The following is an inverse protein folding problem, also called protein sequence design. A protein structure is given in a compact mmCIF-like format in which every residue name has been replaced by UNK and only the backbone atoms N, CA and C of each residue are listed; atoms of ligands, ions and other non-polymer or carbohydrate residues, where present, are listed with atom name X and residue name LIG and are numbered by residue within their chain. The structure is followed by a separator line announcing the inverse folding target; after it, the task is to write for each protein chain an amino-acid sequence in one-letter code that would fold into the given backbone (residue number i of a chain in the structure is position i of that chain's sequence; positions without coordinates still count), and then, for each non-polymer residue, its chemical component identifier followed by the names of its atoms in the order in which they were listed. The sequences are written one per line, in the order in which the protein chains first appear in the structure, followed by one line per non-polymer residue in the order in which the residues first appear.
data_IF_907810751159
#
_entry.id   IF_907810751159
#
_cell.length_a   1.000
_cell.length_b   1.000
_cell.length_c   1.000
_cell.angle_alpha   90.00
_cell.angle_beta   90.00
_cell.angle_gamma   90.00
#
_symmetry.space_group_name_H-M   'P 1'
#
loop_
_entity.id
_entity.type
_entity.pdbx_description
1 polymer ?
#
# COMPACT_ATOMS: atom_id res chain seq x y z
N UNK A 1 -19.01 -12.55 7.15
CA UNK A 1 -17.59 -13.54 7.45
C UNK A 1 -16.91 -13.26 7.47
N UNK A 2 -15.65 -14.20 7.80
CA UNK A 2 -14.34 -14.02 8.04
C UNK A 2 -13.64 -13.46 6.93
N UNK A 3 -14.14 -13.73 5.50
CA UNK A 3 -13.45 -13.58 4.76
C UNK A 3 -13.61 -12.56 3.89
N UNK A 4 -14.86 -11.52 4.69
CA UNK A 4 -15.32 -10.62 3.72
C UNK A 4 -14.63 -9.02 4.92
N UNK A 5 -14.51 -9.66 5.99
CA UNK A 5 -13.76 -8.40 6.54
C UNK A 5 -12.15 -8.49 6.43
N UNK A 6 -11.44 -9.64 5.52
CA UNK A 6 -9.89 -9.62 5.53
C UNK A 6 -10.13 -9.11 4.35
N UNK A 7 -11.19 -9.59 3.29
CA UNK A 7 -11.30 -8.42 1.99
C UNK A 7 -11.22 -6.98 2.35
N UNK A 8 -12.48 -6.49 2.89
CA UNK A 8 -12.44 -4.96 3.15
C UNK A 8 -11.34 -4.60 4.07
N UNK A 9 -10.42 -5.16 4.82
CA UNK A 9 -9.23 -4.58 5.41
C UNK A 9 -7.82 -4.52 4.14
N UNK A 10 -8.11 -5.62 3.39
CA UNK A 10 -6.93 -5.55 2.29
C UNK A 10 -7.39 -4.51 1.47
N UNK A 11 -8.76 -3.98 1.19
CA UNK A 11 -8.43 -3.16 -0.18
C UNK A 11 -8.40 -1.54 1.32
N UNK A 12 -9.27 -1.54 2.08
CA UNK A 12 -8.42 -0.15 3.44
C UNK A 12 -7.07 -0.07 3.24
N UNK A 13 -6.64 -1.09 3.80
CA UNK A 13 -4.81 -0.94 3.48
C UNK A 13 -4.18 -0.60 2.12
N UNK A 14 -4.89 -1.34 1.02
CA UNK A 14 -4.16 -0.94 -0.72
C UNK A 14 -4.49 0.62 -0.51
N UNK A 15 -5.96 1.23 -0.63
CA UNK A 15 -6.26 2.74 -0.49
C UNK A 15 -5.70 3.60 0.66
N UNK A 16 -5.10 3.55 1.57
CA UNK A 16 -3.86 3.91 2.71
C UNK A 16 -2.63 4.20 2.23
N UNK A 17 -2.51 2.85 1.77
CA UNK A 17 -0.45 3.18 1.42
C UNK A 17 -0.69 3.96 0.06
N UNK A 18 -1.74 4.11 -0.90
CA UNK A 18 -2.05 4.46 -2.31
C UNK A 18 -1.61 6.37 -1.93
N UNK A 19 -2.91 6.68 -0.64
CA UNK A 19 -3.67 7.87 -0.53
C UNK A 19 -1.92 8.23 0.27
N UNK A 20 -0.71 7.71 1.55
CA UNK A 20 0.42 7.72 2.02
C UNK A 20 1.29 8.26 0.86
N UNK A 21 1.52 6.96 0.18
CA UNK A 21 2.72 6.95 -1.15
C UNK A 21 2.25 8.43 -1.76
N UNK A 22 1.28 9.02 -2.08
CA UNK A 22 0.93 10.06 -3.30
C UNK A 22 1.28 11.47 -2.03
N UNK A 23 1.24 11.41 -1.00
CA UNK A 23 1.78 12.30 0.21
C UNK A 23 3.31 12.60 0.01
N UNK A 24 3.82 11.44 0.56
CA UNK A 24 5.29 11.32 -0.12
C UNK A 24 5.70 11.77 -1.30
N UNK A 25 5.22 10.92 -2.02
CA UNK A 25 5.58 11.67 -3.50
C UNK A 25 5.49 12.97 -3.88
N UNK A 26 4.82 13.67 -3.15
CA UNK A 26 4.31 15.18 -3.06
C UNK A 26 5.24 16.22 -2.96
N UNK A 27 5.76 15.37 -1.38
CA UNK A 27 6.71 16.09 -0.82
C UNK A 27 8.42 15.74 -1.13
N UNK A 28 8.40 15.04 -2.12
CA UNK A 28 9.94 14.52 -2.94
C UNK A 28 10.04 15.34 -4.06
N UNK A 29 8.69 15.73 -4.80
CA UNK A 29 8.49 16.42 -5.81
C UNK A 29 8.62 18.04 -5.33
N UNK A 30 8.19 18.45 -4.30
CA UNK A 30 8.55 19.81 -3.62
C UNK A 30 9.64 20.52 -2.97
N UNK A 31 10.39 19.36 -2.69
CA UNK A 31 11.69 19.57 -2.31
C UNK A 31 12.27 20.21 -2.95
N UNK A 32 12.52 19.85 -4.59
CA UNK A 32 13.46 20.36 -5.29
C UNK A 32 12.69 21.72 -5.94
N UNK A 33 11.14 22.40 -4.96
CA UNK A 33 11.38 24.13 -5.26
C UNK A 33 11.65 25.08 -4.80
N UNK A 34 11.42 24.65 -3.59
CA UNK A 34 12.40 24.91 -2.38
C UNK A 34 13.63 24.71 -2.21
N UNK A 35 14.54 25.69 -2.27
CA UNK A 35 15.83 25.80 -2.03
C UNK A 35 16.62 25.70 -1.19
N UNK A 36 15.78 24.29 -0.04
CA UNK A 36 16.73 23.75 0.92
C UNK A 36 17.21 22.13 0.32
N UNK A 37 18.11 22.69 -0.51
CA UNK A 37 18.80 21.18 -1.49
C UNK A 37 19.57 20.41 -0.38
N UNK A 38 19.30 20.37 0.90
CA UNK A 38 20.25 19.55 1.84
C UNK A 38 19.26 18.28 1.64
N UNK A 39 20.43 17.14 1.13
CA UNK A 39 20.38 15.39 1.06
C UNK A 39 18.91 15.25 2.03
N UNK A 40 19.33 15.23 3.28
CA UNK A 40 18.57 15.10 4.35
C UNK A 40 17.33 14.72 4.29
N UNK A 41 16.35 16.03 3.70
CA UNK A 41 15.07 16.49 3.58
C UNK A 41 14.27 15.37 2.56
N UNK A 42 14.95 14.80 1.92
CA UNK A 42 14.46 13.79 1.24
C UNK A 42 14.41 12.37 1.42
N UNK A 43 15.40 12.19 2.26
CA UNK A 43 15.58 11.08 3.25
C UNK A 43 14.40 9.97 3.15
N UNK A 44 13.70 11.10 4.67
CA UNK A 44 12.32 10.79 5.19
C UNK A 44 11.07 10.30 3.98
N UNK A 45 10.85 10.94 3.48
CA UNK A 45 9.88 11.13 2.40
C UNK A 45 10.19 9.86 1.45
N UNK A 46 11.56 9.63 1.03
CA UNK A 46 11.92 8.34 0.11
C UNK A 46 11.71 7.35 1.03
N UNK A 47 12.07 7.43 1.93
CA UNK A 47 11.86 6.12 3.18
C UNK A 47 10.04 5.99 3.67
N UNK A 48 9.62 6.94 3.73
CA UNK A 48 8.16 6.82 3.70
C UNK A 48 7.37 6.35 2.48
N UNK A 49 7.75 7.10 1.34
CA UNK A 49 7.61 6.31 0.13
C UNK A 49 7.41 4.86 -0.14
N UNK A 50 9.09 4.36 0.48
CA UNK A 50 9.26 2.68 0.46
C UNK A 50 8.29 2.22 1.30
N UNK A 51 8.06 2.55 2.29
CA UNK A 51 7.01 1.99 3.27
C UNK A 51 5.68 1.64 3.01
N UNK A 52 5.32 2.85 2.43
CA UNK A 52 3.90 2.87 2.05
C UNK A 52 3.96 1.61 0.84
N UNK A 53 5.12 1.33 0.00
CA UNK A 53 5.04 0.59 -1.17
C UNK A 53 4.83 -1.05 -0.58
N UNK A 54 5.60 -0.89 0.26
CA UNK A 54 5.29 -2.33 1.28
C UNK A 54 3.99 -2.77 1.95
N UNK A 55 3.21 -1.44 2.20
CA UNK A 55 2.26 -1.67 2.63
C UNK A 55 1.17 -1.95 2.07
N UNK A 56 1.08 -1.47 0.75
CA UNK A 56 0.44 -1.29 -0.19
C UNK A 56 0.60 -3.24 -0.65
N UNK A 57 1.98 -3.75 -0.92
CA UNK A 57 2.10 -4.73 -1.27
C UNK A 57 1.82 -6.25 -0.17
N UNK A 58 1.68 -5.91 1.19
CA UNK A 58 1.40 -6.84 2.18
C UNK A 58 -0.22 -6.89 2.20
N UNK A 59 -0.70 -5.59 1.72
CA UNK A 59 -2.61 -5.31 1.42
C UNK A 59 -2.81 -6.43 0.06
N UNK A 60 -2.04 -6.25 -0.85
CA UNK A 60 -2.41 -6.96 -2.20
C UNK A 60 -1.95 -8.57 -2.35
N UNK A 61 -1.48 -8.86 -1.09
CA UNK A 61 -1.19 -10.42 -1.12
C UNK A 61 -2.22 -11.01 0.28
N UNK A 62 -2.67 -10.34 1.27
CA UNK A 62 -4.11 -10.66 1.65
C UNK A 62 -4.82 -11.03 0.77
N UNK A 63 -4.95 -9.77 0.07
CA UNK A 63 -6.33 -9.74 -1.19
C UNK A 63 -6.09 -11.23 -2.22
N UNK A 64 -4.42 -11.65 -2.24
CA UNK A 64 -4.78 -12.55 -2.83
C UNK A 64 -5.02 -13.94 -2.19
N UNK A 65 -4.81 -14.00 -0.98
CA UNK A 65 -4.80 -14.88 0.23
C UNK A 65 -6.34 -15.00 0.09
N UNK A 66 -7.26 -14.14 -0.05
CA UNK A 66 -8.49 -13.83 -0.26
C UNK A 66 -9.49 -14.41 -1.40
N UNK A 67 -8.64 -14.45 -2.10
CA UNK A 67 -9.13 -14.93 -3.79
C UNK A 67 -8.99 -16.70 -3.82
N UNK A 68 -7.49 -16.82 -3.29
CA UNK A 68 -7.09 -18.25 -3.24
C UNK A 68 -8.25 -18.87 -2.56
N UNK A 69 -8.69 -18.61 -1.04
CA UNK A 69 -9.41 -19.28 -0.12
C UNK A 69 -11.01 -19.18 -0.81
N UNK A 70 -11.15 -18.23 -1.76
CA UNK A 70 -12.64 -17.79 -2.38
C UNK A 70 -12.75 -19.55 -3.41
N UNK A 71 -11.62 -19.27 -4.19
CA UNK A 71 -11.26 -19.94 -5.40
C UNK A 71 -11.09 -21.65 -4.60
N UNK A 72 -10.55 -21.73 -4.03
CA UNK A 72 -11.26 -23.30 -3.44
C UNK A 72 -11.88 -24.09 -2.73
N UNK A 73 -13.07 -22.94 -1.93
CA UNK A 73 -14.18 -23.28 -2.31
C UNK A 73 -15.12 -23.77 -3.15
N UNK A 74 -15.29 -22.81 -4.48
CA UNK A 74 -15.91 -23.20 -5.62
C UNK A 74 -15.08 -24.38 -6.05
N UNK A 75 -13.90 -24.43 -6.01
CA UNK A 75 -12.95 -25.56 -6.65
C UNK A 75 -13.42 -27.23 -6.10
N UNK A 76 -13.80 -27.19 -4.95
CA UNK A 76 -14.51 -28.49 -4.64
C UNK A 76 -15.42 -29.01 -4.22
N UNK A 77 -16.50 -27.83 -4.93
CA UNK A 77 -17.98 -28.59 -5.77
C UNK A 77 -18.25 -28.86 -6.73
N UNK A 78 -17.25 -28.56 -7.54
CA UNK A 78 -17.22 -29.13 -8.93
C UNK A 78 -16.37 -30.61 -9.10
#
# INVERSE_FOLDING_TARGET
MKIDGALSQAMLGIQRGLASARGHAAEIAGAGQFNDDSPSSLVEPMLGLRQDAIQVQASTQVLKAVDDMLGSLFDKKT
#
